data_IF_871230653279
#
_entry.id   IF_871230653279
#
_cell.length_a   1.000
_cell.length_b   1.000
_cell.length_c   1.000
_cell.angle_alpha   90.00
_cell.angle_beta   90.00
_cell.angle_gamma   90.00
#
_symmetry.space_group_name_H-M   'P 1'
#
loop_
_entity.id
_entity.type
_entity.pdbx_description
1 polymer ?
#
# COMPACT_ATOMS: atom_id res chain seq x y z
N UNK A 1 55.91 50.35 6.73
CA UNK A 1 54.70 50.66 5.75
C UNK A 1 53.65 50.27 6.91
N UNK A 2 52.83 51.81 6.87
CA UNK A 2 51.25 51.73 7.87
C UNK A 2 50.34 51.83 7.56
N UNK A 3 49.65 50.95 7.59
CA UNK A 3 48.28 50.82 7.09
C UNK A 3 47.50 51.62 8.20
N UNK A 4 46.60 52.67 8.00
CA UNK A 4 45.75 53.30 8.94
C UNK A 4 44.10 52.55 8.85
N UNK A 5 43.82 52.60 9.98
CA UNK A 5 42.47 51.98 10.38
C UNK A 5 41.30 53.42 10.27
N UNK A 6 40.71 52.86 9.20
CA UNK A 6 39.30 54.22 8.81
C UNK A 6 37.91 53.29 9.75
N UNK A 7 37.88 54.14 10.89
CA UNK A 7 36.46 53.96 11.46
C UNK A 7 35.31 54.57 10.65
N UNK A 8 34.57 54.16 10.40
CA UNK A 8 32.83 54.23 10.02
C UNK A 8 32.00 54.04 10.42
N UNK A 9 31.79 55.53 10.92
CA UNK A 9 30.71 55.80 12.25
C UNK A 9 29.35 55.72 11.20
N UNK A 10 28.61 54.41 11.95
CA UNK A 10 27.17 53.98 11.28
C UNK A 10 26.46 55.01 11.70
N UNK A 11 25.46 55.98 11.74
CA UNK A 11 24.23 56.57 12.32
C UNK A 11 23.28 55.47 12.57
N UNK A 12 23.15 55.01 14.07
CA UNK A 12 22.26 54.46 14.26
C UNK A 12 20.57 54.97 14.46
N UNK A 13 19.49 54.97 13.46
CA UNK A 13 18.67 55.73 13.66
C UNK A 13 17.58 54.99 14.61
N UNK A 14 16.87 54.98 15.86
CA UNK A 14 16.31 54.41 16.55
C UNK A 14 14.65 54.57 15.51
N UNK A 15 14.15 53.68 15.43
CA UNK A 15 12.60 53.44 15.04
C UNK A 15 11.75 53.11 16.05
N UNK A 16 10.96 53.65 16.40
CA UNK A 16 10.02 53.48 18.09
C UNK A 16 9.64 51.93 17.71
N UNK A 17 9.52 51.08 18.29
CA UNK A 17 8.79 50.19 17.96
C UNK A 17 7.65 49.92 18.80
N UNK A 18 6.68 50.45 17.75
CA UNK A 18 5.41 50.18 18.34
C UNK A 18 5.23 48.99 19.09
N UNK A 19 4.23 48.55 20.32
CA UNK A 19 4.13 47.88 20.70
C UNK A 19 2.40 47.28 19.73
N UNK A 20 2.58 46.49 18.94
CA UNK A 20 1.37 46.01 18.04
C UNK A 20 0.20 45.17 19.32
N UNK A 21 -0.76 45.60 19.24
CA UNK A 21 -1.74 44.61 20.05
C UNK A 21 -1.44 42.98 20.24
N UNK A 22 -1.64 42.28 21.17
CA UNK A 22 -1.64 41.24 21.61
C UNK A 22 -2.36 40.51 20.19
N UNK A 23 -2.19 39.83 19.32
CA UNK A 23 -2.80 39.39 18.16
C UNK A 23 -3.72 38.12 19.05
N UNK A 24 -4.20 37.94 19.34
CA UNK A 24 -4.64 36.54 19.85
C UNK A 24 -4.23 35.16 19.24
N UNK A 25 -3.24 34.42 19.64
CA UNK A 25 -2.49 33.06 18.77
C UNK A 25 -3.81 32.79 18.02
N UNK A 26 -3.58 32.17 16.64
CA UNK A 26 -4.69 32.18 15.69
C UNK A 26 -4.48 30.46 15.89
N UNK A 27 -5.75 29.82 16.52
CA UNK A 27 -5.57 28.34 17.06
C UNK A 27 -5.04 27.89 15.89
N UNK A 28 -4.04 26.84 16.48
CA UNK A 28 -3.63 25.83 15.68
C UNK A 28 -4.13 24.76 14.84
N UNK A 29 -4.60 24.54 13.45
CA UNK A 29 -5.12 23.66 13.14
C UNK A 29 -5.37 22.68 13.59
N UNK A 30 -6.44 21.69 13.86
CA UNK A 30 -6.34 20.42 14.77
C UNK A 30 -5.32 19.85 13.66
N UNK A 31 -4.46 19.40 14.57
CA UNK A 31 -3.17 18.10 14.31
C UNK A 31 -4.47 16.72 13.92
N UNK A 32 -3.62 15.88 12.91
CA UNK A 32 -4.02 14.85 12.40
C UNK A 32 -4.79 13.86 13.72
N UNK A 33 -5.85 13.00 13.76
CA UNK A 33 -5.53 12.13 14.69
C UNK A 33 -4.53 10.96 14.79
N UNK A 34 -4.19 10.40 16.06
CA UNK A 34 -3.17 9.50 16.22
C UNK A 34 -3.71 8.34 15.30
N UNK A 35 -2.48 8.03 14.53
CA UNK A 35 -2.62 6.70 13.39
C UNK A 35 -3.11 7.53 12.10
N UNK A 36 -3.51 8.32 11.60
CA UNK A 36 -3.95 8.98 10.80
C UNK A 36 -3.03 9.56 9.38
N UNK A 37 -2.15 9.83 10.27
CA UNK A 37 -1.14 10.63 9.57
C UNK A 37 -0.19 10.13 8.80
N UNK A 38 0.21 10.38 7.59
CA UNK A 38 0.63 9.32 6.49
C UNK A 38 1.59 10.53 5.13
N UNK A 39 3.00 10.46 5.84
CA UNK A 39 3.79 11.31 5.68
C UNK A 39 3.42 12.71 6.31
N UNK A 40 3.17 14.03 5.53
CA UNK A 40 2.96 15.26 6.19
C UNK A 40 1.09 15.21 5.75
N UNK A 41 0.45 14.40 5.40
CA UNK A 41 -1.14 14.41 5.68
C UNK A 41 -2.36 13.96 6.36
N UNK A 42 -2.84 14.47 6.63
CA UNK A 42 -4.17 13.61 7.43
C UNK A 42 -4.97 12.66 6.21
N UNK A 43 -5.15 10.99 6.70
CA UNK A 43 -5.81 10.47 6.11
C UNK A 43 -7.54 10.50 6.99
N UNK A 44 -8.00 10.32 6.08
CA UNK A 44 -9.78 9.42 6.87
C UNK A 44 -10.82 11.08 6.73
N UNK A 45 -11.66 11.13 7.59
CA UNK A 45 -13.00 12.40 7.42
C UNK A 45 -12.41 13.38 8.29
N UNK A 46 -12.94 14.69 7.51
CA UNK A 46 -12.12 15.99 8.17
C UNK A 46 -12.87 16.28 9.23
N UNK A 47 -12.53 16.65 10.29
CA UNK A 47 -12.99 17.41 11.49
C UNK A 47 -13.71 18.26 11.49
N UNK A 48 -15.34 17.69 11.73
CA UNK A 48 -16.12 18.83 11.92
C UNK A 48 -17.08 19.25 10.86
N UNK A 49 -17.84 20.37 10.73
CA UNK A 49 -18.73 19.99 9.85
C UNK A 49 -18.25 20.12 8.49
N UNK A 50 -18.76 19.57 6.95
CA UNK A 50 -18.36 20.08 5.46
C UNK A 50 -18.09 21.58 4.96
N UNK A 51 -19.65 21.97 5.59
CA UNK A 51 -20.00 23.14 5.36
C UNK A 51 -21.07 24.40 6.54
N UNK A 52 -20.74 25.43 6.62
CA UNK A 52 -20.65 26.34 7.38
C UNK A 52 -22.34 26.84 7.38
N UNK A 53 -23.47 26.25 6.28
CA UNK A 53 -24.50 27.09 6.22
C UNK A 53 -25.43 26.12 5.80
N UNK A 54 -26.70 26.21 5.22
CA UNK A 54 -28.12 25.07 4.88
C UNK A 54 -27.86 24.57 4.56
N UNK A 55 -26.57 24.63 2.98
CA UNK A 55 -26.90 23.97 2.54
C UNK A 55 -25.02 23.52 1.50
N UNK A 56 -25.11 21.99 2.22
CA UNK A 56 -23.62 21.51 1.35
C UNK A 56 -23.73 21.19 -0.33
N UNK A 57 -24.84 21.66 -1.21
CA UNK A 57 -24.64 21.34 -2.19
C UNK A 57 -23.62 21.93 -2.90
N UNK A 58 -22.86 21.53 -3.95
CA UNK A 58 -21.74 22.26 -4.82
C UNK A 58 -22.72 23.14 -5.70
N UNK A 59 -21.87 24.20 -6.26
CA UNK A 59 -22.72 24.95 -7.23
C UNK A 59 -23.02 24.19 -8.63
N UNK A 60 -22.55 22.98 -8.92
CA UNK A 60 -22.52 22.71 -9.99
C UNK A 60 -23.86 21.63 -10.17
N UNK A 61 -24.76 21.74 -8.75
CA UNK A 61 -25.90 21.49 -8.93
C UNK A 61 -26.98 21.73 -9.61
N UNK A 62 -27.66 21.11 -11.07
CA UNK A 62 -28.99 21.96 -11.48
C UNK A 62 -29.85 21.76 -10.69
N UNK A 63 -30.50 21.32 -9.94
CA UNK A 63 -31.64 21.75 -9.26
C UNK A 63 -31.15 20.98 -7.85
N UNK A 64 -31.49 21.96 -6.58
CA UNK A 64 -31.20 21.45 -5.40
C UNK A 64 -32.73 20.75 -4.59
N UNK A 65 -32.70 19.61 -3.84
CA UNK A 65 -33.98 18.99 -3.30
C UNK A 65 -33.67 19.18 -1.51
N UNK A 66 -33.69 19.46 -0.70
CA UNK A 66 -33.76 19.13 1.13
C UNK A 66 -35.32 18.15 1.20
N UNK A 67 -34.23 16.97 2.02
CA UNK A 67 -35.27 16.29 2.80
C UNK A 67 -35.04 15.62 4.08
N UNK A 68 -35.26 15.08 4.84
CA UNK A 68 -35.66 15.64 5.94
C UNK A 68 -36.35 14.01 6.82
N UNK A 69 -36.40 13.12 5.81
CA UNK A 69 -36.80 11.51 6.11
C UNK A 69 -36.56 10.67 5.00
N UNK A 70 -36.94 9.65 5.19
CA UNK A 70 -37.24 8.25 4.28
C UNK A 70 -37.97 8.40 3.45
N UNK A 71 -39.13 8.91 3.18
CA UNK A 71 -40.10 8.91 2.29
C UNK A 71 -39.97 10.05 1.45
N UNK A 72 -39.64 11.00 2.12
CA UNK A 72 -38.68 12.28 1.13
C UNK A 72 -37.88 12.11 0.46
N UNK A 73 -36.77 10.88 0.68
CA UNK A 73 -35.64 10.62 0.39
C UNK A 73 -36.16 10.18 -1.10
N UNK A 74 -36.96 9.22 -0.86
CA UNK A 74 -37.21 8.05 -1.92
C UNK A 74 -37.99 8.66 -2.92
N UNK A 75 -38.78 9.45 -2.92
CA UNK A 75 -39.26 10.78 -3.99
C UNK A 75 -38.76 11.41 -4.15
N UNK A 76 -37.36 12.29 -3.56
CA UNK A 76 -37.06 13.26 -4.41
C UNK A 76 -35.58 11.75 -5.21
N UNK A 77 -35.38 11.39 -4.65
CA UNK A 77 -34.39 10.54 -5.51
C UNK A 77 -34.89 9.95 -6.75
N UNK A 78 -36.38 9.11 -7.04
CA UNK A 78 -37.22 8.95 -8.17
C UNK A 78 -37.37 10.16 -9.36
N UNK A 79 -37.91 10.93 -8.63
CA UNK A 79 -38.09 12.54 -9.31
C UNK A 79 -36.33 13.31 -9.76
N UNK A 80 -35.65 12.81 -9.38
CA UNK A 80 -34.05 13.57 -9.78
C UNK A 80 -33.56 12.73 -11.15
N UNK A 81 -32.92 14.15 -12.25
CA UNK A 81 -32.46 13.93 -12.93
C UNK A 81 -31.02 13.78 -12.61
N UNK A 82 -30.13 13.49 -14.07
CA UNK A 82 -28.35 13.19 -13.90
C UNK A 82 -28.38 15.10 -13.46
N UNK A 83 -27.12 15.38 -12.66
CA UNK A 83 -26.85 16.46 -11.86
C UNK A 83 -27.74 16.92 -11.46
N UNK A 84 -28.35 16.68 -10.50
CA UNK A 84 -29.81 17.14 -9.50
C UNK A 84 -28.83 16.87 -8.31
N UNK A 85 -28.95 17.45 -7.21
CA UNK A 85 -28.54 16.95 -5.68
C UNK A 85 -29.62 16.95 -5.15
N UNK A 86 -29.19 16.31 -3.80
CA UNK A 86 -30.35 15.85 -2.58
C UNK A 86 -29.20 16.42 -1.56
N UNK A 87 -30.48 17.03 -0.34
CA UNK A 87 -29.23 17.61 0.42
C UNK A 87 -30.15 16.54 2.00
N UNK A 88 -29.32 16.00 2.56
CA UNK A 88 -30.08 15.49 3.80
C UNK A 88 -29.55 16.42 5.11
N UNK A 89 -31.03 16.13 6.09
CA UNK A 89 -30.85 16.79 7.24
C UNK A 89 -30.58 15.95 7.67
N UNK A 90 -29.94 16.67 8.97
CA UNK A 90 -29.48 15.59 10.35
C UNK A 90 -30.50 14.50 10.25
N UNK A 91 -30.50 13.31 10.79
CA UNK A 91 -31.15 12.19 10.90
C UNK A 91 -30.82 10.66 10.63
N UNK A 92 -31.26 9.60 10.84
CA UNK A 92 -30.68 8.41 10.17
C UNK A 92 -31.72 7.81 9.43
N UNK A 93 -31.59 7.59 7.67
CA UNK A 93 -32.03 7.37 7.03
C UNK A 93 -31.72 5.67 6.90
N UNK A 94 -33.01 5.10 6.09
CA UNK A 94 -33.01 3.33 5.93
C UNK A 94 -31.54 3.17 5.47
N UNK A 95 -31.69 4.10 4.04
CA UNK A 95 -31.14 3.08 2.70
C UNK A 95 -31.68 4.59 1.73
N UNK A 96 -29.91 4.68 0.65
CA UNK A 96 -30.21 5.68 -0.14
C UNK A 96 -29.80 4.43 -1.09
N UNK A 97 -31.03 4.62 -2.77
CA UNK A 97 -30.61 3.78 -3.37
C UNK A 97 -30.53 4.62 -4.98
N UNK A 98 -29.27 4.98 -5.86
CA UNK A 98 -29.49 5.90 -6.89
C UNK A 98 -28.72 4.85 -8.29
N UNK A 99 -28.65 3.56 -7.65
CA UNK A 99 -27.93 2.67 -8.61
C UNK A 99 -27.65 3.07 -10.12
N UNK A 100 -28.50 3.80 -10.77
CA UNK A 100 -28.91 3.89 -11.93
C UNK A 100 -28.58 6.25 -12.82
N UNK A 101 -28.22 6.37 -11.23
CA UNK A 101 -28.78 7.84 -11.58
C UNK A 101 -27.23 8.71 -11.32
N UNK A 102 -26.58 9.35 -12.21
CA UNK A 102 -25.33 10.70 -11.81
C UNK A 102 -26.16 11.32 -11.22
N UNK A 103 -26.73 11.15 -9.99
CA UNK A 103 -26.75 12.47 -8.76
C UNK A 103 -26.50 12.69 -7.95
N UNK A 104 -25.69 13.85 -7.42
CA UNK A 104 -25.53 13.99 -5.84
C UNK A 104 -26.10 13.83 -4.52
N UNK A 105 -25.67 13.59 -3.90
CA UNK A 105 -26.34 13.20 -2.08
C UNK A 105 -25.15 14.30 -1.37
N UNK A 106 -25.74 14.73 -0.63
CA UNK A 106 -24.87 15.93 0.41
C UNK A 106 -25.42 15.76 2.17
N UNK A 107 -24.77 15.69 3.10
CA UNK A 107 -24.92 16.11 4.32
C UNK A 107 -24.10 16.84 4.95
N UNK A 108 -24.18 17.36 6.18
CA UNK A 108 -23.33 18.52 7.03
C UNK A 108 -22.34 17.41 7.33
N UNK A 109 -22.24 16.39 7.52
CA UNK A 109 -20.94 15.40 8.15
C UNK A 109 -21.51 14.28 8.57
N UNK A 110 -20.57 13.06 8.44
CA UNK A 110 -20.90 11.88 9.06
C UNK A 110 -21.48 11.20 10.06
N UNK A 111 -21.15 12.34 11.28
CA UNK A 111 -21.38 12.90 12.42
C UNK A 111 -23.09 12.91 13.21
N UNK A 112 -23.67 13.66 11.91
CA UNK A 112 -25.38 14.42 11.89
C UNK A 112 -25.89 13.50 11.05
N UNK A 113 -25.46 12.71 10.45
CA UNK A 113 -26.35 12.21 8.79
C UNK A 113 -25.83 10.60 8.74
N UNK A 114 -26.79 9.33 9.06
CA UNK A 114 -26.56 8.24 8.71
C UNK A 114 -27.08 7.61 7.70
N UNK A 115 -27.04 6.82 6.95
CA UNK A 115 -27.71 5.89 6.09
C UNK A 115 -27.17 4.74 6.68
N UNK A 116 -28.08 4.00 6.05
CA UNK A 116 -28.07 2.32 6.97
C UNK A 116 -27.28 1.38 5.38
N UNK A 117 -27.65 1.68 4.07
CA UNK A 117 -27.04 1.01 2.84
C UNK A 117 -27.21 2.13 2.15
N UNK A 118 -26.00 2.24 1.11
CA UNK A 118 -25.74 3.09 0.07
C UNK A 118 -25.44 2.40 -1.48
N UNK A 119 -26.46 2.67 -1.85
CA UNK A 119 -26.72 1.53 -3.78
C UNK A 119 -26.24 2.61 -4.58
N UNK A 120 -25.35 2.94 -5.14
CA UNK A 120 -25.17 4.16 -6.16
C UNK A 120 -24.16 3.63 -7.63
N UNK A 121 -24.48 4.38 -8.84
CA UNK A 121 -24.21 4.18 -9.35
C UNK A 121 -24.74 5.30 -10.55
N UNK A 122 -24.07 5.35 -11.99
CA UNK A 122 -24.11 5.83 -13.36
C UNK A 122 -23.02 7.30 -13.01
N UNK A 123 -22.54 7.87 -14.42
CA UNK A 123 -21.86 8.89 -14.43
C UNK A 123 -21.90 10.29 -13.64
N UNK A 124 -20.94 10.51 -12.56
CA UNK A 124 -20.78 11.75 -12.14
C UNK A 124 -21.84 11.69 -10.89
N UNK A 125 -22.41 10.59 -10.12
CA UNK A 125 -23.21 10.04 -9.04
C UNK A 125 -21.79 10.21 -7.58
N UNK A 126 -22.53 11.30 -6.83
CA UNK A 126 -21.12 12.02 -6.00
C UNK A 126 -22.29 11.52 -4.38
N UNK A 127 -21.39 10.90 -3.23
CA UNK A 127 -22.13 11.07 -2.13
C UNK A 127 -20.94 11.79 -0.98
N UNK A 128 -21.97 12.61 -0.36
CA UNK A 128 -20.46 13.64 0.34
C UNK A 128 -21.16 13.32 1.94
N UNK A 129 -20.08 13.75 3.24
CA UNK A 129 -20.40 13.76 4.52
C UNK A 129 -21.58 12.83 5.27
N UNK A 130 -21.66 11.57 4.79
CA UNK A 130 -22.45 10.55 5.30
C UNK A 130 -21.94 9.24 5.73
N UNK A 131 -22.64 9.27 7.12
CA UNK A 131 -21.79 8.03 7.96
C UNK A 131 -23.15 6.75 7.35
N UNK A 132 -22.30 5.47 7.02
CA UNK A 132 -23.11 4.28 5.82
C UNK A 132 -22.70 3.36 6.63
N UNK A 133 -23.30 1.94 6.71
CA UNK A 133 -22.82 0.81 6.93
C UNK A 133 -22.41 -0.08 6.10
N UNK A 134 -22.57 0.49 4.83
CA UNK A 134 -22.05 -0.19 3.50
C UNK A 134 -21.90 0.66 2.25
N UNK A 135 -21.89 0.65 1.14
CA UNK A 135 -21.87 1.27 -0.26
C UNK A 135 -21.61 0.21 -1.80
N UNK A 136 -22.57 0.28 -2.33
CA UNK A 136 -22.61 -1.02 -3.17
C UNK A 136 -22.32 0.16 -4.58
N UNK A 137 -21.36 0.32 -5.37
CA UNK A 137 -21.25 0.52 -6.25
C UNK A 137 -21.66 -0.05 -8.03
N UNK A 138 -22.56 0.04 -8.70
CA UNK A 138 -23.11 -0.98 -9.17
C UNK A 138 -22.54 -0.46 -10.76
N UNK A 139 -22.24 0.64 -11.00
CA UNK A 139 -21.86 0.98 -12.10
C UNK A 139 -21.66 2.55 -12.29
N UNK A 140 -21.37 3.26 -13.53
CA UNK A 140 -20.71 4.69 -14.02
C UNK A 140 -19.24 4.92 -13.07
N UNK A 141 -19.10 6.15 -13.00
CA UNK A 141 -18.10 7.07 -12.56
C UNK A 141 -18.54 7.34 -10.80
N UNK A 142 -18.32 7.07 -10.03
CA UNK A 142 -18.88 7.69 -8.64
C UNK A 142 -18.27 7.78 -8.04
N UNK A 143 -18.57 9.50 -7.09
CA UNK A 143 -17.37 9.75 -6.08
C UNK A 143 -18.09 9.47 -4.49
N UNK A 144 -16.89 9.30 -3.42
CA UNK A 144 -17.57 9.32 -2.42
C UNK A 144 -16.08 10.01 -1.57
N UNK A 145 -16.90 11.17 -0.61
CA UNK A 145 -16.12 12.03 -0.18
C UNK A 145 -16.65 12.50 1.30
N UNK A 146 -15.79 12.38 1.97
CA UNK A 146 -16.13 12.32 3.24
C UNK A 146 -17.11 11.41 4.10
N UNK A 147 -17.00 10.28 3.81
CA UNK A 147 -17.90 9.07 4.36
C UNK A 147 -17.33 8.54 5.06
N UNK A 148 -17.78 8.01 6.02
CA UNK A 148 -17.58 6.97 6.80
C UNK A 148 -18.73 5.82 6.78
N UNK A 149 -17.56 4.67 6.87
CA UNK A 149 -18.02 3.20 6.59
C UNK A 149 -17.47 2.73 7.65
N UNK A 150 -18.94 2.22 8.40
CA UNK A 150 -18.32 1.28 9.41
C UNK A 150 -19.23 0.38 9.65
N UNK A 151 -18.70 -0.56 10.71
CA UNK A 151 -19.69 -1.91 10.74
C UNK A 151 -20.32 -2.76 9.30
N UNK A 152 -20.07 -2.85 8.67
CA UNK A 152 -20.16 -3.70 7.38
C UNK A 152 -20.60 -5.15 7.67
N UNK A 153 -21.75 -6.01 7.60
CA UNK A 153 -21.25 -7.46 7.79
C UNK A 153 -20.53 -8.24 6.27
N UNK A 154 -20.32 -7.18 5.24
CA UNK A 154 -19.70 -7.86 4.42
C UNK A 154 -19.02 -6.47 3.94
N UNK A 155 -18.57 -6.11 2.95
CA UNK A 155 -17.64 -5.62 2.42
C UNK A 155 -18.15 -3.87 2.96
N UNK A 156 -16.97 -3.21 3.02
CA UNK A 156 -17.24 -1.96 3.20
C UNK A 156 -17.60 -1.22 2.08
N UNK A 157 -16.82 -1.37 0.97
CA UNK A 157 -17.23 -0.81 -0.56
C UNK A 157 -17.23 -2.12 -0.78
N UNK A 158 -17.99 -2.34 -2.21
CA UNK A 158 -18.58 -3.17 -3.36
C UNK A 158 -18.59 -2.40 -4.48
N UNK A 159 -17.66 -2.84 -5.51
CA UNK A 159 -17.49 -1.49 -6.72
C UNK A 159 -17.74 -3.15 -7.95
N UNK A 160 -18.79 -2.89 -8.50
CA UNK A 160 -19.64 -4.22 -8.85
C UNK A 160 -18.38 -4.37 -10.52
N UNK A 161 -18.55 -5.22 -11.75
CA UNK A 161 -17.56 -5.07 -12.91
C UNK A 161 -18.04 -4.22 -13.52
N UNK A 162 -17.27 -3.85 -14.30
CA UNK A 162 -17.16 -2.15 -15.39
C UNK A 162 -17.52 -0.98 -14.57
N UNK A 163 -17.82 -0.70 -13.21
CA UNK A 163 -17.94 0.37 -12.47
C UNK A 163 -16.50 0.85 -12.10
N UNK A 164 -16.47 1.98 -11.21
CA UNK A 164 -15.61 3.19 -11.36
C UNK A 164 -15.42 3.97 -9.74
N UNK A 165 -14.96 3.82 -9.07
CA UNK A 165 -15.10 4.71 -7.51
C UNK A 165 -13.77 5.29 -7.52
N UNK A 166 -14.14 6.65 -7.19
CA UNK A 166 -13.31 7.53 -6.40
C UNK A 166 -13.36 7.50 -4.59
N UNK A 167 -12.60 7.53 -3.42
CA UNK A 167 -13.28 7.37 -2.31
C UNK A 167 -11.67 8.13 -2.00
N UNK A 168 -12.64 9.68 -1.24
CA UNK A 168 -11.87 10.54 -1.11
C UNK A 168 -12.19 10.90 0.71
N UNK A 169 -10.94 11.23 1.23
CA UNK A 169 -10.76 11.51 2.65
C UNK A 169 -12.17 11.52 3.57
N UNK A 170 -12.07 9.60 3.60
CA UNK A 170 -13.19 9.02 4.01
C UNK A 170 -12.36 7.72 4.79
N UNK A 171 -13.49 7.25 5.74
CA UNK A 171 -12.94 6.22 6.28
C UNK A 171 -13.84 5.03 6.60
N UNK A 172 -13.51 3.49 6.16
CA UNK A 172 -13.82 2.58 6.29
C UNK A 172 -13.63 1.64 7.02
N UNK A 173 -14.04 1.13 8.00
CA UNK A 173 -13.76 0.71 9.18
C UNK A 173 -14.31 -0.22 9.72
N UNK A 174 -13.95 -1.60 9.89
CA UNK A 174 -14.61 -2.74 10.65
C UNK A 174 -15.69 -3.47 9.81
N UNK A 175 -15.23 -4.06 8.62
CA UNK A 175 -15.38 -4.69 7.65
C UNK A 175 -15.20 -5.98 7.92
N UNK A 176 -16.82 -6.73 7.18
CA UNK A 176 -16.98 -8.32 8.01
C UNK A 176 -16.21 -9.42 6.65
N UNK A 177 -16.24 -8.54 5.96
CA UNK A 177 -15.19 -9.45 4.62
C UNK A 177 -14.09 -8.17 4.05
N UNK A 178 -14.14 -7.47 3.09
CA UNK A 178 -13.27 -6.63 2.42
C UNK A 178 -13.24 -4.98 2.86
N UNK A 179 -12.36 -4.35 3.24
CA UNK A 179 -12.64 -3.35 3.40
C UNK A 179 -13.00 -2.48 1.77
N UNK A 180 -12.06 -2.55 0.95
CA UNK A 180 -12.31 -2.51 -0.57
C UNK A 180 -12.52 -3.42 -1.48
N UNK A 181 -13.85 -3.71 -2.24
CA UNK A 181 -14.16 -5.21 -3.10
C UNK A 181 -14.22 -4.74 -4.39
N UNK A 182 -13.35 -4.86 -5.26
CA UNK A 182 -13.14 -4.60 -6.64
C UNK A 182 -12.58 -5.74 -7.51
N UNK A 183 -13.79 -5.75 -8.35
CA UNK A 183 -13.76 -7.56 -9.24
C UNK A 183 -14.28 -6.78 -10.14
N UNK A 184 -13.43 -7.08 -11.06
CA UNK A 184 -13.75 -6.41 -12.95
C UNK A 184 -13.91 -5.35 -12.80
N UNK A 185 -13.76 -4.23 -12.15
CA UNK A 185 -14.10 -3.06 -11.76
C UNK A 185 -13.25 -2.23 -13.31
N UNK A 186 -13.89 -1.04 -13.42
CA UNK A 186 -12.99 -0.04 -14.01
C UNK A 186 -11.98 0.57 -13.39
N UNK A 187 -11.69 1.17 -12.63
CA UNK A 187 -11.08 1.87 -12.06
C UNK A 187 -11.96 2.28 -10.36
N UNK A 188 -10.03 1.95 -9.56
CA UNK A 188 -10.25 2.12 -7.65
C UNK A 188 -9.43 3.00 -7.56
N UNK A 189 -9.93 4.44 -7.13
CA UNK A 189 -9.16 5.76 -7.22
C UNK A 189 -9.52 5.99 -5.04
N UNK A 190 -8.16 6.01 -4.51
CA UNK A 190 -8.18 6.03 -2.80
C UNK A 190 -7.42 7.14 -2.54
N UNK A 191 -8.03 8.08 -2.14
CA UNK A 191 -6.93 9.56 -1.85
C UNK A 191 -7.49 9.85 0.02
N UNK A 192 -6.26 9.71 0.74
CA UNK A 192 -6.76 10.93 2.19
C UNK A 192 -7.87 9.09 2.93
N UNK A 193 -7.44 8.74 2.54
CA UNK A 193 -8.76 7.57 2.97
C UNK A 193 -8.01 6.44 3.94
N UNK A 194 -8.87 5.30 5.09
CA UNK A 194 -8.33 5.23 6.01
C UNK A 194 -9.48 3.73 6.00
N UNK A 195 -8.73 2.74 6.13
CA UNK A 195 -8.91 1.18 5.76
C UNK A 195 -8.59 -0.14 6.93
N UNK A 196 -10.02 0.52 7.83
CA UNK A 196 -9.32 -0.65 9.20
C UNK A 196 -9.79 -1.71 9.44
N UNK A 197 -9.18 -2.23 10.26
CA UNK A 197 -10.27 -3.49 11.26
C UNK A 197 -11.00 -4.65 10.10
N UNK A 198 -10.16 -5.12 8.75
CA UNK A 198 -11.12 -5.82 8.25
C UNK A 198 -10.88 -7.32 8.57
N UNK A 199 -11.61 -8.39 8.44
CA UNK A 199 -11.63 -9.53 8.64
C UNK A 199 -11.35 -10.33 7.27
N UNK A 200 -10.80 -9.57 5.99
CA UNK A 200 -9.85 -10.17 5.30
C UNK A 200 -8.96 -9.43 4.53
N UNK A 201 -8.85 -9.01 3.64
CA UNK A 201 -8.64 -7.77 3.05
C UNK A 201 -8.83 -6.32 3.02
N UNK A 202 -7.95 -5.78 3.28
CA UNK A 202 -8.28 -4.47 3.18
C UNK A 202 -8.82 -3.91 1.61
N UNK A 203 -7.99 -3.77 1.11
CA UNK A 203 -8.28 -3.52 -0.31
C UNK A 203 -8.24 -4.78 -1.22
N UNK A 204 -8.67 -5.78 -2.30
CA UNK A 204 -8.61 -6.37 -2.89
C UNK A 204 -8.99 -5.66 -4.78
N UNK A 205 -8.07 -5.61 -5.39
CA UNK A 205 -8.22 -5.43 -6.74
C UNK A 205 -7.86 -6.29 -8.05
N UNK A 206 -9.25 -6.98 -8.43
CA UNK A 206 -8.92 -7.98 -9.12
C UNK A 206 -9.72 -8.30 -10.74
N UNK A 207 -9.11 -8.36 -11.41
CA UNK A 207 -9.45 -8.51 -13.08
C UNK A 207 -9.58 -10.04 -13.50
N UNK A 208 -10.77 -10.59 -13.85
CA UNK A 208 -10.96 -12.23 -13.79
C UNK A 208 -10.81 -12.96 -13.17
N UNK A 209 -11.30 -14.48 -13.33
CA UNK A 209 -10.92 -15.38 -12.69
C UNK A 209 -9.44 -15.95 -13.16
N UNK A 210 -9.13 -15.64 -14.35
CA UNK A 210 -7.87 -16.06 -14.94
C UNK A 210 -6.91 -15.42 -15.00
N UNK A 211 -5.66 -15.97 -14.48
CA UNK A 211 -4.85 -15.00 -14.53
C UNK A 211 -4.46 -13.79 -15.88
N UNK A 212 -3.84 -12.94 -16.08
CA UNK A 212 -3.53 -12.77 -17.41
C UNK A 212 -4.38 -12.12 -18.59
N UNK A 213 -6.02 -12.58 -18.10
CA UNK A 213 -7.19 -12.77 -19.10
C UNK A 213 -8.08 -11.30 -19.03
N UNK A 214 -7.67 -10.59 -18.52
CA UNK A 214 -8.66 -9.52 -18.13
C UNK A 214 -8.98 -9.03 -19.51
N UNK A 215 -10.91 -8.86 -19.44
CA UNK A 215 -11.40 -8.24 -20.36
C UNK A 215 -11.90 -6.64 -20.74
N UNK A 216 -11.40 -6.16 -19.06
CA UNK A 216 -11.11 -4.75 -19.30
C UNK A 216 -10.19 -4.40 -18.02
N UNK A 217 -8.82 -3.19 -18.50
CA UNK A 217 -7.74 -3.25 -17.85
C UNK A 217 -8.31 -2.68 -16.56
N UNK A 218 -8.38 -3.13 -15.20
CA UNK A 218 -8.25 -2.42 -13.86
C UNK A 218 -7.46 -1.77 -13.61
N UNK A 219 -7.81 -0.21 -13.76
CA UNK A 219 -7.11 0.82 -12.86
C UNK A 219 -6.98 1.15 -11.45
N UNK A 220 -5.63 2.10 -10.69
CA UNK A 220 -6.39 2.57 -9.74
C UNK A 220 -5.10 3.09 -8.81
N UNK A 221 -5.25 4.36 -8.22
CA UNK A 221 -4.34 5.10 -7.60
C UNK A 221 -4.85 5.55 -6.37
N UNK A 222 -3.89 4.57 -5.63
CA UNK A 222 -4.07 4.82 -3.79
C UNK A 222 -2.93 6.08 -3.42
N UNK A 223 -3.23 6.76 -2.91
CA UNK A 223 -2.51 8.03 -2.08
C UNK A 223 -2.84 8.64 -0.98
N UNK A 224 -1.75 8.95 0.11
CA UNK A 224 -2.11 9.23 1.18
C UNK A 224 -3.09 8.63 1.80
N UNK A 225 -2.84 7.18 2.17
CA UNK A 225 -3.80 6.14 2.60
C UNK A 225 -3.33 5.04 3.72
N UNK A 226 -4.02 4.86 4.60
CA UNK A 226 -3.64 3.84 5.91
C UNK A 226 -4.61 3.24 5.26
N UNK A 227 -3.89 1.33 5.13
CA UNK A 227 -4.66 0.55 5.50
C UNK A 227 -4.02 -0.36 6.60
N UNK A 228 -4.62 -0.96 7.82
CA UNK A 228 -4.67 -1.27 9.08
C UNK A 228 -4.99 -1.90 9.56
N UNK A 229 -4.74 -3.03 10.14
CA UNK A 229 -5.34 -4.25 10.71
C UNK A 229 -6.36 -4.77 9.99
N UNK A 230 -5.68 -5.62 8.77
CA UNK A 230 -6.40 -6.54 8.05
C UNK A 230 -5.84 -7.92 8.46
N UNK A 231 -6.82 -8.69 8.14
CA UNK A 231 -6.88 -10.07 8.65
C UNK A 231 -6.00 -11.18 7.77
N UNK A 232 -5.91 -10.54 6.60
CA UNK A 232 -5.76 -11.76 5.50
C UNK A 232 -3.84 -11.23 4.89
N UNK A 233 -4.80 -10.07 3.98
CA UNK A 233 -3.33 -8.74 3.29
C UNK A 233 -4.21 -7.38 3.41
N UNK A 234 -3.35 -6.71 3.74
CA UNK A 234 -3.70 -5.30 3.92
C UNK A 234 -4.13 -5.10 2.58
N UNK A 235 -3.46 -5.29 1.17
CA UNK A 235 -3.32 -4.97 -0.02
C UNK A 235 -3.20 -6.11 -1.07
N UNK A 236 -4.18 -6.02 -1.77
CA UNK A 236 -3.96 -7.28 -2.88
C UNK A 236 -4.51 -6.50 -4.35
N UNK A 237 -3.69 -6.75 -5.26
CA UNK A 237 -3.61 -6.45 -6.21
C UNK A 237 -3.30 -7.67 -7.40
N UNK A 238 -4.12 -7.93 -8.56
CA UNK A 238 -4.36 -9.03 -8.92
C UNK A 238 -4.62 -8.62 -10.62
N UNK A 239 -3.96 -8.84 -11.19
CA UNK A 239 -4.40 -8.07 -12.77
C UNK A 239 -4.90 -6.93 -12.97
N UNK A 240 -3.99 -5.91 -12.11
CA UNK A 240 -4.60 -4.43 -12.35
C UNK A 240 -3.26 -3.90 -12.20
N UNK A 241 -3.32 -2.58 -12.86
CA UNK A 241 -2.29 -1.55 -12.78
C UNK A 241 -3.03 0.02 -12.04
N UNK A 242 -1.87 -0.04 -10.74
CA UNK A 242 -1.96 0.30 -9.60
C UNK A 242 -0.71 1.73 -9.51
N UNK A 243 -0.74 2.89 -9.29
CA UNK A 243 -0.36 3.58 -8.59
C UNK A 243 -0.55 3.89 -7.26
N UNK A 244 0.51 3.94 -6.90
CA UNK A 244 0.51 4.06 -4.95
C UNK A 244 1.57 5.55 -4.46
N UNK A 245 1.24 6.04 -4.17
CA UNK A 245 2.05 7.22 -3.30
C UNK A 245 1.43 7.79 -1.90
N UNK A 246 2.59 7.69 -1.20
CA UNK A 246 2.71 7.78 0.37
C UNK A 246 1.77 7.13 0.93
N UNK A 247 1.83 5.62 1.22
CA UNK A 247 0.64 4.63 1.39
C UNK A 247 1.10 3.79 2.58
N UNK A 248 0.25 3.73 3.75
CA UNK A 248 0.94 2.63 4.62
C UNK A 248 0.07 1.84 5.05
N UNK A 249 0.48 0.28 4.80
CA UNK A 249 0.05 -0.72 4.88
C UNK A 249 0.94 -1.11 6.72
N UNK A 250 -0.24 -1.27 7.60
CA UNK A 250 -0.02 -2.09 8.97
C UNK A 250 -0.73 -3.22 9.66
N UNK A 251 0.24 -3.47 10.30
CA UNK A 251 -1.18 -4.43 11.75
C UNK A 251 -1.51 -5.19 10.91
N UNK A 252 -0.87 -5.91 9.67
CA UNK A 252 -1.70 -7.46 8.44
C UNK A 252 -1.39 -8.47 9.60
N UNK A 253 -2.38 -8.99 10.33
CA UNK A 253 -2.77 -10.39 10.87
C UNK A 253 -3.21 -11.44 10.53
N UNK A 254 -2.83 -12.71 10.79
CA UNK A 254 -3.51 -13.87 10.34
C UNK A 254 -4.85 -14.09 10.47
N UNK A 255 -5.48 -14.44 9.84
CA UNK A 255 -7.34 -14.70 10.05
C UNK A 255 -7.29 -15.99 9.74
N UNK A 256 -8.90 -16.56 10.51
CA UNK A 256 -8.93 -17.69 11.16
C UNK A 256 -9.15 -19.07 10.26
N UNK A 257 -8.90 -18.92 8.68
CA UNK A 257 -8.93 -19.95 7.98
C UNK A 257 -7.71 -19.63 6.72
N UNK A 258 -6.52 -18.47 7.07
CA UNK A 258 -5.80 -18.38 6.03
C UNK A 258 -4.46 -19.10 6.58
N UNK A 259 -3.22 -19.12 5.42
CA UNK A 259 -2.03 -19.53 5.76
C UNK A 259 -1.17 -18.30 6.41
N UNK A 260 -1.06 -17.25 5.66
CA UNK A 260 -0.28 -15.79 5.59
C UNK A 260 -1.12 -14.68 5.52
N UNK A 261 -0.36 -13.78 6.54
CA UNK A 261 -1.01 -12.50 6.76
C UNK A 261 0.01 -11.33 6.33
N UNK A 262 -0.56 -10.83 4.93
CA UNK A 262 0.54 -10.45 4.24
C UNK A 262 0.24 -8.46 4.41
N UNK A 263 1.31 -7.95 3.85
CA UNK A 263 1.38 -6.39 3.97
C UNK A 263 0.56 -6.15 2.48
N UNK A 264 1.66 -6.32 1.38
CA UNK A 264 0.93 -5.71 0.39
C UNK A 264 1.40 -7.31 -0.74
N UNK A 265 0.09 -7.60 -1.23
CA UNK A 265 0.78 -8.75 -2.70
C UNK A 265 0.27 -8.26 -3.97
N UNK A 266 0.98 -8.18 -4.80
CA UNK A 266 1.27 -8.24 -6.29
C UNK A 266 1.37 -9.57 -7.03
N UNK A 267 0.33 -9.77 -7.80
CA UNK A 267 0.45 -11.53 -8.30
C UNK A 267 -0.42 -11.23 -9.76
N UNK A 268 0.15 -12.19 -10.38
CA UNK A 268 -0.28 -11.93 -11.82
C UNK A 268 -0.35 -11.55 -12.83
N UNK A 269 -0.22 -10.99 -13.84
CA UNK A 269 -0.54 -9.81 -14.76
C UNK A 269 -0.41 -8.42 -14.52
N UNK A 270 -0.27 -7.74 -12.90
CA UNK A 270 -0.11 -6.87 -12.52
C UNK A 270 0.75 -5.65 -12.97
N UNK A 271 0.96 -4.63 -12.65
CA UNK A 271 1.87 -3.33 -12.69
C UNK A 271 1.57 -2.56 -11.63
N UNK A 272 2.71 -2.34 -10.77
CA UNK A 272 2.33 -1.66 -9.67
C UNK A 272 3.91 -0.81 -9.86
N UNK A 273 3.21 1.08 -9.55
CA UNK A 273 4.24 1.67 -9.17
C UNK A 273 4.15 2.19 -8.15
N UNK A 274 5.08 2.34 -7.31
CA UNK A 274 5.09 2.76 -5.56
C UNK A 274 6.14 4.09 -5.59
N UNK A 275 5.88 5.23 -4.74
CA UNK A 275 6.40 5.85 -4.26
C UNK A 275 6.62 5.97 -3.02
N UNK A 276 7.06 5.97 -1.71
CA UNK A 276 6.89 6.30 -0.12
C UNK A 276 5.80 5.25 0.18
N UNK A 277 6.18 3.94 -0.21
CA UNK A 277 5.19 3.06 0.19
C UNK A 277 5.80 2.44 2.00
N UNK A 278 5.11 2.32 2.58
CA UNK A 278 5.63 2.28 3.75
C UNK A 278 4.68 0.57 4.87
N UNK A 279 5.30 -0.39 4.16
CA UNK A 279 4.64 -1.77 4.77
C UNK A 279 5.49 -2.61 6.33
N UNK A 280 4.39 -2.53 7.72
CA UNK A 280 5.27 -2.49 9.02
C UNK A 280 4.22 -3.45 9.43
N UNK A 281 4.74 -4.67 10.23
CA UNK A 281 4.61 -5.42 11.05
C UNK A 281 3.40 -6.26 10.54
N UNK A 282 3.41 -6.79 9.21
CA UNK A 282 2.84 -8.02 8.70
C UNK A 282 3.11 -8.98 9.26
N UNK A 283 1.84 -9.92 9.78
CA UNK A 283 2.38 -11.15 9.88
C UNK A 283 3.14 -12.59 9.47
N UNK A 284 2.67 -12.21 8.09
CA UNK A 284 3.68 -12.92 7.00
C UNK A 284 4.81 -12.22 6.27
N UNK A 285 4.46 -12.00 5.03
CA UNK A 285 5.08 -10.95 4.44
C UNK A 285 5.15 -9.90 4.44
N UNK A 286 5.75 -8.57 3.99
CA UNK A 286 5.32 -6.84 4.13
C UNK A 286 5.16 -7.00 2.48
N UNK A 287 6.19 -7.15 1.75
CA UNK A 287 5.54 -7.05 0.14
C UNK A 287 5.88 -8.65 -0.50
N UNK A 288 4.76 -8.87 -1.15
CA UNK A 288 4.99 -9.83 -2.12
C UNK A 288 4.90 -9.59 -3.96
N UNK A 289 5.62 -9.98 -4.90
CA UNK A 289 5.62 -9.87 -5.87
C UNK A 289 5.64 -11.38 -6.75
N UNK A 290 4.67 -12.06 -7.27
CA UNK A 290 4.79 -12.72 -7.86
C UNK A 290 4.08 -12.86 -9.28
N UNK A 291 5.06 -12.72 -10.35
CA UNK A 291 4.50 -12.98 -11.81
C UNK A 291 4.12 -11.52 -12.29
N UNK A 292 4.77 -10.34 -11.58
CA UNK A 292 4.18 -9.46 -11.74
C UNK A 292 4.95 -7.88 -11.70
N UNK A 293 4.52 -7.05 -13.21
CA UNK A 293 5.78 -5.79 -12.24
C UNK A 293 5.34 -4.77 -10.99
N UNK A 294 6.48 -4.70 -10.75
CA UNK A 294 6.93 -4.02 -10.13
C UNK A 294 7.76 -3.06 -9.92
N UNK A 295 7.75 -1.26 -9.64
CA UNK A 295 8.55 -0.71 -9.26
C UNK A 295 8.32 0.07 -8.05
N UNK A 296 9.20 0.13 -7.25
CA UNK A 296 9.17 0.84 -5.55
C UNK A 296 10.27 1.78 -5.79
N UNK A 297 10.06 3.33 -5.53
CA UNK A 297 11.19 4.02 -5.28
C UNK A 297 10.86 4.42 -4.13
N UNK A 298 11.65 4.91 -3.13
CA UNK A 298 11.32 5.10 -1.72
C UNK A 298 10.46 4.30 -1.00
N UNK A 299 10.56 4.19 0.53
CA UNK A 299 9.87 3.36 1.06
C UNK A 299 10.16 2.89 2.54
N UNK A 300 9.72 2.09 3.30
CA UNK A 300 9.84 1.39 4.21
C UNK A 300 9.63 -0.19 4.27
N UNK A 301 10.24 -1.24 4.88
CA UNK A 301 9.35 -2.59 4.91
C UNK A 301 9.70 -3.01 6.14
N UNK A 302 8.96 -3.02 7.28
CA UNK A 302 9.90 -3.21 8.62
C UNK A 302 9.05 -4.47 9.41
N UNK A 303 9.88 -4.71 10.61
CA UNK A 303 8.95 -5.72 11.62
C UNK A 303 8.08 -6.77 10.84
N UNK A 304 8.54 -7.48 9.50
CA UNK A 304 7.37 -8.25 9.02
C UNK A 304 8.49 -9.77 9.17
N UNK A 305 7.50 -11.06 8.95
CA UNK A 305 8.03 -12.47 9.26
C UNK A 305 9.29 -12.44 7.98
N UNK A 306 8.56 -11.72 6.72
CA UNK A 306 9.95 -11.59 5.45
C UNK A 306 9.62 -10.22 5.17
N UNK A 307 10.94 -9.27 4.63
CA UNK A 307 10.65 -8.14 4.06
C UNK A 307 9.73 -8.23 2.69
N UNK A 308 10.53 -8.06 1.68
CA UNK A 308 10.28 -7.86 0.60
C UNK A 308 11.03 -9.45 0.03
N UNK A 309 9.38 -9.83 -0.96
CA UNK A 309 9.76 -11.45 -1.77
C UNK A 309 9.30 -11.18 -3.08
N UNK A 310 9.83 -11.61 -3.95
CA UNK A 310 9.51 -11.56 -5.79
C UNK A 310 10.11 -12.84 -5.98
N UNK A 311 9.20 -13.44 -6.96
CA UNK A 311 9.00 -14.63 -7.20
C UNK A 311 8.88 -14.63 -8.99
N UNK A 312 9.14 -15.36 -9.35
CA UNK A 312 8.54 -15.94 -10.52
C UNK A 312 8.13 -14.46 -11.96
N UNK A 313 9.02 -13.89 -11.39
CA UNK A 313 9.02 -12.51 -12.54
C UNK A 313 9.54 -12.77 -13.77
N UNK A 314 8.64 -12.65 -14.97
CA UNK A 314 8.39 -13.10 -15.88
C UNK A 314 8.36 -14.44 -16.88
N UNK A 315 7.71 -15.41 -15.89
CA UNK A 315 7.20 -16.46 -15.62
C UNK A 315 5.83 -16.26 -16.71
N UNK A 316 4.64 -15.64 -16.70
CA UNK A 316 3.58 -15.63 -17.69
C UNK A 316 3.59 -13.87 -18.43
N UNK A 317 4.22 -13.29 -18.01
CA UNK A 317 4.35 -12.33 -18.75
C UNK A 317 5.71 -11.75 -18.99
N UNK A 318 5.93 -11.80 -20.47
CA UNK A 318 7.49 -11.45 -21.27
C UNK A 318 8.11 -9.89 -20.45
N UNK A 319 8.98 -9.81 -19.90
CA UNK A 319 9.25 -8.69 -20.15
C UNK A 319 8.69 -7.70 -18.60
N UNK A 320 7.90 -8.16 -17.72
CA UNK A 320 7.67 -8.27 -16.53
C UNK A 320 9.29 -7.74 -15.66
N UNK A 321 8.65 -6.55 -14.56
CA UNK A 321 10.65 -6.02 -14.04
C UNK A 321 9.82 -6.16 -12.58
N UNK A 322 10.85 -6.18 -11.85
CA UNK A 322 10.82 -6.05 -10.11
C UNK A 322 11.82 -5.04 -9.50
N UNK A 323 11.64 -4.24 -9.02
CA UNK A 323 12.40 -2.98 -9.02
C UNK A 323 12.20 -2.39 -7.46
N UNK A 324 13.12 -2.12 -6.49
CA UNK A 324 13.44 -2.09 -5.57
C UNK A 324 14.66 -0.76 -5.26
N UNK A 325 14.25 0.85 -5.35
CA UNK A 325 14.93 1.72 -5.21
C UNK A 325 14.61 2.57 -4.21
N UNK A 326 16.07 3.16 -3.49
CA UNK A 326 16.21 4.04 -2.47
C UNK A 326 15.41 3.49 -0.85
N UNK A 327 14.83 2.31 -0.81
CA UNK A 327 14.00 1.48 0.27
C UNK A 327 14.85 1.18 1.33
N UNK A 328 14.44 1.71 2.58
CA UNK A 328 14.80 1.33 4.05
C UNK A 328 14.10 0.07 4.24
N UNK A 329 14.32 -1.76 5.02
CA UNK A 329 13.91 -2.83 5.24
C UNK A 329 14.64 -2.61 6.66
N UNK A 330 13.76 -2.42 8.43
CA UNK A 330 14.44 -2.80 8.99
C UNK A 330 13.76 -3.74 9.91
N UNK A 331 14.75 -4.51 10.60
CA UNK A 331 13.72 -5.57 11.57
C UNK A 331 13.13 -6.65 11.12
N UNK A 332 12.86 -7.06 9.83
CA UNK A 332 12.50 -8.15 9.37
C UNK A 332 12.61 -9.45 9.59
N UNK A 333 12.06 -10.11 10.14
CA UNK A 333 12.41 -11.58 10.63
C UNK A 333 12.75 -12.79 8.84
N UNK A 334 13.23 -13.66 9.57
CA UNK A 334 13.66 -14.91 8.82
C UNK A 334 14.20 -13.70 7.63
N UNK A 335 13.91 -13.19 6.37
CA UNK A 335 14.25 -12.74 5.24
C UNK A 335 14.28 -11.32 5.34
N UNK A 336 15.77 -10.23 5.06
CA UNK A 336 14.97 -9.08 4.34
C UNK A 336 14.69 -8.73 2.90
N UNK A 337 14.94 -9.13 2.00
CA UNK A 337 15.06 -9.58 1.00
C UNK A 337 15.06 -10.92 0.03
N UNK A 338 14.73 -11.46 -0.64
CA UNK A 338 14.20 -13.16 -1.59
C UNK A 338 13.73 -12.62 -2.84
N UNK A 339 14.58 -13.76 -3.46
CA UNK A 339 13.86 -14.33 -4.76
C UNK A 339 14.15 -15.36 -5.54
N UNK A 340 12.99 -15.46 -5.73
CA UNK A 340 13.35 -17.13 -6.11
C UNK A 340 12.13 -17.68 -7.76
N UNK A 341 12.05 -18.57 -8.08
CA UNK A 341 11.07 -19.02 -9.24
C UNK A 341 11.62 -18.52 -10.66
N UNK A 342 12.80 -18.81 -10.56
CA UNK A 342 13.70 -18.38 -12.23
C UNK A 342 13.03 -16.95 -12.19
N UNK A 343 12.90 -16.05 -11.60
CA UNK A 343 12.65 -14.44 -11.62
C UNK A 343 13.60 -14.08 -12.97
N UNK A 344 13.63 -12.73 -13.69
CA UNK A 344 13.73 -11.98 -14.50
C UNK A 344 13.85 -10.62 -14.18
N UNK A 345 14.58 -9.74 -14.58
CA UNK A 345 14.74 -8.51 -14.68
C UNK A 345 14.48 -8.15 -12.90
N UNK A 346 14.93 -8.47 -12.23
CA UNK A 346 14.96 -8.37 -10.86
C UNK A 346 15.47 -7.35 -10.82
N UNK A 347 15.61 -6.03 -9.91
CA UNK A 347 17.03 -5.24 -9.29
C UNK A 347 16.90 -4.39 -8.02
N UNK A 348 17.84 -4.35 -7.11
CA UNK A 348 17.47 -3.77 -6.16
C UNK A 348 18.78 -2.89 -5.94
N UNK A 349 18.46 -1.34 -5.96
CA UNK A 349 19.18 -0.56 -5.85
C UNK A 349 19.68 0.80 -4.54
N UNK A 350 20.52 1.53 -3.99
CA UNK A 350 20.76 2.59 -3.29
C UNK A 350 20.08 1.87 -2.20
N UNK A 351 19.59 0.62 -1.37
CA UNK A 351 18.53 0.37 -0.41
C UNK A 351 19.55 -0.52 0.54
N UNK A 352 19.05 -0.17 2.21
CA UNK A 352 19.04 -0.64 2.84
C UNK A 352 18.67 -1.86 3.63
N UNK A 353 19.15 -2.97 3.73
CA UNK A 353 18.55 -4.22 4.83
C UNK A 353 19.20 -4.05 6.23
N UNK A 354 18.64 -3.84 7.22
CA UNK A 354 19.07 -3.93 8.52
C UNK A 354 18.92 -4.87 9.44
N UNK A 355 19.37 -5.32 10.63
CA UNK A 355 18.73 -6.09 11.96
C UNK A 355 17.57 -7.45 11.30
N UNK A 356 17.58 -8.02 10.20
CA UNK A 356 16.99 -9.05 9.97
C UNK A 356 17.21 -10.34 11.20
N UNK A 357 16.58 -10.58 11.41
CA UNK A 357 16.40 -11.63 12.70
C UNK A 357 16.21 -13.09 12.39
N UNK A 358 16.69 -13.84 13.12
CA UNK A 358 16.85 -15.25 13.29
C UNK A 358 15.15 -15.94 13.62
N UNK A 359 14.32 -16.57 12.43
CA UNK A 359 13.38 -16.88 12.95
C UNK A 359 12.95 -18.68 12.24
N UNK A 360 12.33 -19.46 13.17
CA UNK A 360 12.18 -20.54 12.51
C UNK A 360 10.85 -20.80 11.47
N UNK A 361 11.54 -20.44 10.52
CA UNK A 361 10.69 -20.71 8.89
C UNK A 361 10.71 -22.26 8.51
N UNK A 362 9.07 -22.79 7.83
CA UNK A 362 9.21 -23.98 7.00
C UNK A 362 10.14 -23.72 5.86
N UNK A 363 11.20 -24.67 5.31
CA UNK A 363 12.07 -24.77 4.61
C UNK A 363 11.98 -25.92 3.56
N UNK A 364 12.41 -26.35 2.71
CA UNK A 364 12.49 -27.07 1.48
C UNK A 364 13.63 -27.43 1.83
N UNK A 365 13.96 -28.85 2.19
CA UNK A 365 14.87 -30.21 1.62
C UNK A 365 14.94 -31.10 0.95
N UNK A 366 15.81 -30.44 -0.16
CA UNK A 366 15.56 -31.24 -1.44
C UNK A 366 15.16 -31.49 -1.87
N UNK A 367 14.03 -30.22 -2.11
CA UNK A 367 12.57 -29.87 -2.86
C UNK A 367 11.78 -30.39 -1.90
N UNK A 368 11.63 -30.88 -0.70
CA UNK A 368 10.27 -30.76 -0.04
C UNK A 368 10.09 -30.22 1.05
N UNK A 369 8.88 -29.68 1.51
CA UNK A 369 8.59 -29.07 2.60
C UNK A 369 8.44 -30.56 3.47
N UNK A 370 9.87 -30.22 4.62
CA UNK A 370 9.61 -31.04 5.41
C UNK A 370 10.04 -30.90 7.03
N UNK A 371 10.37 -30.27 7.19
CA UNK A 371 11.34 -29.30 8.47
C UNK A 371 11.30 -27.65 8.68
N UNK A 372 11.31 -27.17 9.70
CA UNK A 372 11.51 -25.72 10.24
C UNK A 372 12.68 -25.94 10.60
N UNK A 373 13.71 -24.51 10.01
CA UNK A 373 14.69 -24.24 10.70
C UNK A 373 14.88 -23.24 10.49
N UNK A 374 16.17 -22.74 11.79
CA UNK A 374 15.97 -21.00 11.62
C UNK A 374 16.78 -20.51 10.21
N UNK A 375 16.06 -19.24 10.16
CA UNK A 375 16.38 -18.43 8.47
C UNK A 375 16.66 -16.83 9.66
N UNK A 376 17.56 -16.22 8.95
CA UNK A 376 17.98 -15.11 9.17
C UNK A 376 19.01 -14.34 8.00
N UNK A 377 18.47 -14.72 7.03
CA UNK A 377 19.03 -13.71 5.80
C UNK A 377 18.94 -12.42 5.27
N UNK A 378 19.87 -11.46 5.06
CA UNK A 378 19.29 -10.38 4.64
C UNK A 378 19.14 -10.27 3.09
N UNK A 379 19.60 -11.32 2.31
CA UNK A 379 18.97 -11.34 0.86
C UNK A 379 19.31 -12.69 0.66
N UNK A 380 18.67 -13.47 0.34
CA UNK A 380 18.20 -14.99 0.00
C UNK A 380 18.12 -15.04 -1.52
N UNK A 381 18.79 -15.25 -2.53
CA UNK A 381 18.82 -15.46 -4.20
C UNK A 381 18.77 -16.77 -4.71
N UNK A 382 17.79 -17.55 -4.91
CA UNK A 382 17.25 -18.58 -5.53
C UNK A 382 16.95 -18.98 -6.63
N UNK A 383 16.81 -19.88 -7.11
CA UNK A 383 16.10 -20.44 -8.15
C UNK A 383 16.72 -20.02 -9.55
N UNK A 384 17.76 -20.00 -9.86
CA UNK A 384 18.66 -19.21 -11.15
C UNK A 384 18.06 -17.55 -11.17
N UNK A 385 17.36 -17.51 -10.25
CA UNK A 385 17.03 -16.12 -10.79
C UNK A 385 17.84 -14.98 -11.28
N UNK A 386 17.69 -13.97 -11.83
CA UNK A 386 17.90 -13.22 -12.81
C UNK A 386 18.21 -11.67 -12.08
N UNK A 387 19.38 -11.32 -10.86
CA UNK A 387 19.51 -10.46 -10.05
C UNK A 387 20.44 -9.13 -10.05
N UNK A 388 20.11 -8.05 -10.00
CA UNK A 388 21.00 -6.55 -10.35
C UNK A 388 20.77 -6.28 -9.01
N UNK A 389 21.70 -6.45 -7.98
CA UNK A 389 22.31 -5.53 -6.91
C UNK A 389 22.96 -4.59 -7.45
N UNK A 390 22.57 -3.22 -7.13
CA UNK A 390 23.43 -1.64 -7.11
C UNK A 390 23.85 -0.54 -5.83
N UNK A 391 24.76 -0.57 -5.44
CA UNK A 391 25.03 0.35 -4.23
C UNK A 391 24.27 -0.65 -2.66
N UNK A 392 23.86 -1.76 -2.83
CA UNK A 392 22.86 -2.11 -1.04
C UNK A 392 23.95 -2.20 -0.22
N UNK A 393 23.22 -1.69 0.95
CA UNK A 393 24.11 -2.06 2.48
C UNK A 393 23.30 -3.25 2.60
N UNK A 394 23.78 -4.43 3.75
CA UNK A 394 22.77 -5.47 4.09
C UNK A 394 23.94 -4.95 5.68
N UNK A 395 22.95 -5.20 6.84
CA UNK A 395 23.53 -4.78 7.95
C UNK A 395 23.05 -5.89 9.10
N UNK A 396 23.85 -6.53 10.11
CA UNK A 396 23.39 -6.48 11.33
C UNK A 396 22.01 -8.41 10.69
N UNK A 397 22.35 -8.83 9.57
CA UNK A 397 21.37 -9.66 9.43
C UNK A 397 22.65 -11.18 10.33
N UNK A 398 21.08 -12.30 10.66
CA UNK A 398 21.39 -12.85 12.00
C UNK A 398 21.89 -14.19 11.12
N UNK A 399 21.96 -14.55 10.27
CA UNK A 399 22.90 -15.42 9.54
C UNK A 399 23.63 -15.21 8.61
N UNK A 400 23.12 -14.77 7.49
CA UNK A 400 24.23 -14.75 6.23
C UNK A 400 23.53 -13.03 6.16
N UNK A 401 24.79 -12.22 5.33
CA UNK A 401 24.38 -10.90 4.35
C UNK A 401 23.33 -11.08 2.97
N UNK A 402 24.02 -12.12 2.70
CA UNK A 402 23.80 -12.62 0.92
C UNK A 402 23.97 -14.10 1.36
N UNK A 403 22.48 -14.91 0.86
CA UNK A 403 22.94 -16.14 0.53
C UNK A 403 22.44 -16.56 -0.99
N UNK A 404 23.14 -16.94 -1.66
CA UNK A 404 22.90 -17.76 -2.91
C UNK A 404 22.90 -18.84 -3.32
N UNK A 405 21.98 -19.73 -3.71
CA UNK A 405 21.38 -21.00 -3.67
C UNK A 405 21.68 -21.47 -5.49
N UNK A 406 22.72 -22.04 -5.87
CA UNK A 406 23.22 -22.35 -7.16
C UNK A 406 23.53 -21.61 -8.20
N UNK A 407 23.42 -21.40 -9.40
CA UNK A 407 23.52 -21.04 -10.46
C UNK A 407 23.03 -19.50 -10.51
N UNK A 408 23.62 -18.91 -10.68
CA UNK A 408 22.59 -17.42 -11.04
C UNK A 408 22.00 -16.99 -12.60
N UNK A 409 20.80 -16.79 -12.69
CA UNK A 409 19.88 -16.35 -14.07
C UNK A 409 21.06 -15.51 -14.90
N UNK A 410 20.89 -15.46 -16.36
CA UNK A 410 21.56 -14.28 -17.39
C UNK A 410 21.85 -12.74 -17.27
N UNK A 411 22.65 -12.45 -16.89
CA UNK A 411 22.53 -10.77 -16.56
C UNK A 411 22.68 -10.30 -15.48
N UNK A 412 22.85 -11.66 -14.42
CA UNK A 412 23.18 -10.84 -12.62
C UNK A 412 24.05 -10.39 -12.37
N UNK A 413 24.52 -9.59 -11.47
CA UNK A 413 25.29 -8.46 -10.94
C UNK A 413 24.94 -7.98 -9.66
N UNK A 414 26.15 -7.80 -8.99
CA UNK A 414 26.67 -7.67 -7.80
C UNK A 414 27.73 -6.05 -8.13
N UNK A 415 27.32 -5.04 -7.79
CA UNK A 415 28.21 -3.71 -7.62
C UNK A 415 27.91 -3.19 -6.49
N UNK A 416 28.97 -2.67 -6.03
CA UNK A 416 29.04 -1.68 -4.93
C UNK A 416 28.03 -2.34 -3.38
N UNK A 417 28.19 -3.65 -2.97
CA UNK A 417 27.91 -4.18 -2.02
C UNK A 417 28.71 -3.88 -0.60
N UNK A 418 27.85 -3.28 0.52
CA UNK A 418 28.48 -3.14 1.77
C UNK A 418 27.49 -4.00 2.96
N UNK A 419 28.51 -4.89 3.18
CA UNK A 419 28.05 -6.03 4.07
C UNK A 419 29.13 -6.19 5.45
N UNK A 420 27.97 -5.28 6.81
CA UNK A 420 28.46 -4.73 8.12
C UNK A 420 27.82 -5.73 9.37
N UNK A 421 28.53 -6.64 9.80
CA UNK A 421 28.06 -7.31 10.81
C UNK A 421 27.10 -8.50 10.91
N UNK A 422 27.30 -9.00 9.90
CA UNK A 422 26.00 -9.69 9.20
C UNK A 422 27.26 -11.07 9.71
N UNK A 423 25.78 -12.01 10.09
CA UNK A 423 26.45 -13.32 11.35
C UNK A 423 27.05 -14.45 10.86
N UNK A 424 27.08 -15.12 11.76
CA UNK A 424 28.39 -16.65 12.04
C UNK A 424 29.23 -17.08 11.02
N UNK A 425 28.87 -16.90 9.92
CA UNK A 425 28.95 -17.59 8.49
C UNK A 425 29.51 -17.07 7.41
N UNK A 426 29.67 -15.58 7.54
CA UNK A 426 30.20 -14.99 6.86
C UNK A 426 29.24 -13.64 5.96
N UNK A 427 30.04 -13.08 4.58
CA UNK A 427 29.00 -11.74 4.47
C UNK A 427 28.35 -12.01 3.17
N UNK A 428 29.04 -13.25 1.95
CA UNK A 428 28.35 -13.71 1.12
C UNK A 428 28.58 -15.18 0.97
N UNK A 429 27.44 -16.00 0.98
CA UNK A 429 27.59 -17.47 0.22
C UNK A 429 27.14 -18.07 -0.26
N UNK A 430 27.48 -18.28 -1.30
CA UNK A 430 27.18 -19.56 -2.43
C UNK A 430 26.97 -21.04 -2.22
N UNK A 431 26.20 -21.37 -2.19
CA UNK A 431 25.59 -22.94 -1.37
C UNK A 431 25.27 -24.04 -3.16
N UNK A 432 25.54 -25.30 -3.36
CA UNK A 432 24.90 -25.61 -4.41
C UNK A 432 25.66 -25.14 -6.09
N UNK A 433 26.14 -24.64 -5.83
CA UNK A 433 27.45 -24.37 -6.74
C UNK A 433 27.67 -25.16 -7.92
N UNK A 434 27.03 -25.27 -8.84
CA UNK A 434 28.17 -26.62 -9.74
C UNK A 434 29.28 -26.37 -10.52
N UNK A 435 30.03 -27.05 -11.14
CA UNK A 435 31.50 -26.70 -11.53
C UNK A 435 30.82 -26.29 -13.08
N UNK A 436 31.49 -25.01 -12.85
CA UNK A 436 31.27 -24.58 -14.65
C UNK A 436 30.09 -23.62 -14.36
N UNK A 437 29.48 -23.82 -13.26
CA UNK A 437 28.10 -22.50 -12.87
C UNK A 437 28.46 -21.66 -13.37
N UNK A 438 27.52 -20.72 -13.64
CA UNK A 438 27.23 -19.24 -13.23
C UNK A 438 27.39 -18.26 -12.19
N UNK A 439 28.39 -17.28 -12.39
CA UNK A 439 28.08 -16.59 -11.26
C UNK A 439 27.31 -15.44 -11.74
N UNK A 440 26.68 -14.39 -10.27
CA UNK A 440 26.79 -12.68 -10.84
C UNK A 440 28.10 -12.50 -10.99
N UNK A 441 28.05 -11.09 -12.11
CA UNK A 441 28.90 -10.35 -12.40
C UNK A 441 29.67 -9.48 -11.60
N UNK A 442 30.45 -9.67 -10.64
CA UNK A 442 30.97 -8.23 -9.62
C UNK A 442 31.61 -7.07 -10.24
N UNK A 443 31.34 -6.06 -9.45
CA UNK A 443 32.19 -4.75 -10.13
C UNK A 443 31.85 -3.54 -8.50
N UNK A 444 32.93 -2.92 -8.82
CA UNK A 444 32.88 -1.85 -7.46
C UNK A 444 33.41 -2.76 -6.39
N UNK A 445 32.69 -2.12 -5.21
CA UNK A 445 33.19 -3.02 -3.55
C UNK A 445 32.30 -3.88 -3.81
N UNK A 446 33.00 -5.07 -3.72
CA UNK A 446 31.87 -6.21 -3.19
C UNK A 446 32.65 -7.64 -2.37
N UNK A 447 32.38 -7.65 -1.01
CA UNK A 447 33.07 -8.22 -0.09
C UNK A 447 33.50 -9.82 -0.65
N UNK A 448 34.91 -10.52 -0.62
CA UNK A 448 34.86 -11.78 -0.86
C UNK A 448 33.99 -12.69 -0.62
N UNK A 449 33.30 -13.42 -1.22
CA UNK A 449 32.21 -14.67 -1.34
C UNK A 449 33.00 -15.86 -0.65
N UNK A 450 31.91 -16.65 -0.53
CA UNK A 450 32.53 -17.84 0.18
C UNK A 450 31.91 -19.29 -0.62
N UNK A 451 32.29 -20.02 -1.64
CA UNK A 451 31.61 -21.11 -1.87
C UNK A 451 31.28 -22.32 -1.27
N UNK A 452 30.37 -23.04 -0.58
CA UNK A 452 30.27 -23.97 -0.05
C UNK A 452 29.69 -25.40 -0.95
N UNK A 453 30.32 -26.76 -0.34
CA UNK A 453 29.90 -27.45 -1.07
C UNK A 453 29.51 -28.23 0.06
N UNK A 454 29.50 -28.28 1.41
CA UNK A 454 29.51 -29.40 2.66
C UNK A 454 28.61 -28.95 3.71
N UNK A 455 28.72 -27.69 3.91
CA UNK A 455 27.20 -26.92 4.35
C UNK A 455 26.50 -26.28 4.18
N UNK A 456 24.74 -26.72 4.03
CA UNK A 456 24.17 -26.18 2.73
C UNK A 456 23.21 -25.62 3.79
N UNK A 457 22.31 -24.03 3.91
CA UNK A 457 21.89 -23.16 4.76
C UNK A 457 20.50 -24.09 4.22
N UNK A 458 19.34 -23.95 4.75
CA UNK A 458 17.84 -24.20 4.61
C UNK A 458 17.91 -22.54 4.15
N UNK A 459 16.83 -23.03 2.66
CA UNK A 459 16.06 -22.09 2.10
C UNK A 459 14.52 -21.92 2.82
N UNK A 460 13.80 -20.44 2.83
CA UNK A 460 12.75 -20.53 3.28
C UNK A 460 11.76 -21.05 2.06
N UNK A 461 10.47 -21.63 2.52
CA UNK A 461 9.52 -22.20 1.30
C UNK A 461 9.26 -20.76 1.05
N UNK A 462 8.32 -21.10 -0.43
CA UNK A 462 8.52 -20.08 -1.12
C UNK A 462 7.08 -19.50 -0.54
N UNK A 463 6.26 -18.10 -1.46
CA UNK A 463 5.17 -17.44 -0.52
C UNK A 463 4.40 -17.87 -1.11
N UNK A 464 3.30 -18.31 -0.74
CA UNK A 464 1.98 -18.53 -2.17
C UNK A 464 1.12 -17.21 -1.84
N UNK A 465 0.78 -16.56 -2.59
CA UNK A 465 -0.05 -15.14 -2.82
C UNK A 465 -1.62 -15.97 -1.96
N UNK A 466 -2.11 -14.91 -1.08
CA UNK A 466 -3.31 -15.06 -0.46
C UNK A 466 -4.43 -14.86 -1.56
N UNK A 467 -5.23 -16.13 -1.53
CA UNK A 467 -6.43 -16.17 -2.29
C UNK A 467 -6.19 -16.29 -3.73
N UNK A 468 -5.54 -16.50 -4.02
CA UNK A 468 -5.11 -17.53 -5.47
C UNK A 468 -5.19 -18.82 -5.57
#
# INVERSE_FOLDING_TARGET
MNIRRIALIAALSLVPFGCSDDEAPTPEPPGCAEGNEVGEACAGVPSGKLCDGASCAPSSCSSVTTVTNDAELSEAVANANDGDCIILSPGNYAQLDMAAKGIGVFAEGPDSTSVGTVTTGGSGAEVRGVAATNVNVTGGDVRLSAVRISGSPQDGVSVSAGASVTVEQSEIRQSGRYGVSAFDSGSVDLSYTIVEGTEGPGVWMQCGDTPCSCATDLQGAITHTVIANAKIVGLSIVDASVTIDNVEVRDTTVGGNFEAGGGVSIAHCADVMATDLRVLNSADFGILVHDSSFVMNGGQVDNNLRGVWMQQIGASQAGAVASVTSVTLDGNLGVGIGVDGGSLDVSVSNSTVSNTANISLPVLVNGVSAASEQVGDGFSWLGLSSVTLSSVTVENSARTGLLIDGEVGANSSIADLTLNETGEKGNIIQQNFVDGGTEPVTSGMVPPGIKTADELFAIPEDVVPPGI
#
